data_IF_463441873395
#
_entry.id   IF_463441873395
#
_cell.length_a   1.000
_cell.length_b   1.000
_cell.length_c   1.000
_cell.angle_alpha   90.00
_cell.angle_beta   90.00
_cell.angle_gamma   90.00
#
_symmetry.space_group_name_H-M   'P 1'
#
loop_
_entity.id
_entity.type
_entity.pdbx_description
1 polymer ?
#
# COMPACT_ATOMS: atom_id res chain seq x y z
N UNK A 1 8.23 8.45 -87.86
CA UNK A 1 6.69 7.83 -87.63
C UNK A 1 6.23 8.10 -86.14
N UNK A 2 5.71 8.88 -85.86
CA UNK A 2 4.31 9.26 -85.46
C UNK A 2 3.86 9.16 -84.07
N UNK A 3 3.77 9.73 -83.25
CA UNK A 3 2.64 11.11 -82.83
C UNK A 3 3.03 10.91 -81.61
N UNK A 4 2.73 12.42 -80.98
CA UNK A 4 1.49 12.80 -80.71
C UNK A 4 1.40 12.64 -78.89
N UNK A 5 1.49 13.34 -78.58
CA UNK A 5 0.72 14.11 -77.47
C UNK A 5 -0.39 13.97 -76.78
N UNK A 6 -0.41 14.08 -75.29
CA UNK A 6 -1.67 15.07 -74.93
C UNK A 6 -1.50 15.13 -73.45
N UNK A 7 -1.00 16.68 -73.04
CA UNK A 7 -1.21 17.59 -72.19
C UNK A 7 -2.87 16.96 -71.90
N UNK A 8 -3.02 16.65 -70.40
CA UNK A 8 -3.90 16.95 -70.09
C UNK A 8 -3.80 17.19 -68.09
N UNK A 9 -4.12 18.51 -67.95
CA UNK A 9 -4.20 19.45 -67.36
C UNK A 9 -5.48 19.09 -66.57
N UNK A 10 -5.60 18.32 -65.40
CA UNK A 10 -6.51 18.05 -64.61
C UNK A 10 -6.00 18.88 -63.30
N UNK A 11 -6.71 19.78 -63.13
CA UNK A 11 -6.93 20.85 -61.67
C UNK A 11 -8.15 20.38 -60.65
N UNK A 12 -7.36 19.41 -59.66
CA UNK A 12 -8.09 18.33 -58.81
C UNK A 12 -8.31 18.71 -57.55
N UNK A 13 -8.93 20.16 -57.55
CA UNK A 13 -9.17 20.12 -56.00
C UNK A 13 -8.16 19.45 -54.59
N UNK A 14 -8.08 20.82 -54.37
CA UNK A 14 -7.46 20.60 -52.95
C UNK A 14 -8.72 19.88 -52.07
N UNK A 15 -8.05 18.66 -51.48
CA UNK A 15 -8.71 18.33 -50.42
C UNK A 15 -7.75 18.60 -49.24
N UNK A 16 -8.27 19.75 -48.34
CA UNK A 16 -7.18 20.26 -47.45
C UNK A 16 -8.46 18.98 -45.87
N UNK A 17 -7.28 17.92 -45.91
CA UNK A 17 -7.91 17.26 -45.05
C UNK A 17 -7.22 18.13 -43.80
N UNK A 18 -8.17 18.47 -42.77
CA UNK A 18 -8.25 19.26 -41.65
C UNK A 18 -8.00 18.14 -41.01
N UNK A 19 -6.86 18.02 -40.54
CA UNK A 19 -6.00 17.10 -39.40
C UNK A 19 -6.67 17.70 -37.99
N UNK A 20 -7.93 17.91 -37.79
CA UNK A 20 -8.33 17.77 -36.56
C UNK A 20 -7.46 17.03 -35.72
N UNK A 21 -6.03 17.84 -35.13
CA UNK A 21 -5.11 17.13 -33.62
C UNK A 21 -6.49 17.48 -33.00
N UNK A 22 -6.80 15.80 -32.91
CA UNK A 22 -7.88 15.99 -31.33
C UNK A 22 -6.48 15.70 -30.66
N UNK A 23 -6.28 16.85 -29.84
CA UNK A 23 -5.70 17.13 -28.66
C UNK A 23 -6.58 16.11 -27.69
N UNK A 24 -5.81 14.72 -27.46
CA UNK A 24 -6.08 14.16 -26.76
C UNK A 24 -5.34 15.03 -25.26
N UNK A 25 -6.16 15.61 -24.52
CA UNK A 25 -5.99 15.93 -23.40
C UNK A 25 -5.77 14.90 -22.63
N UNK A 26 -4.59 14.34 -22.92
CA UNK A 26 -3.42 13.39 -21.70
C UNK A 26 -3.63 14.80 -21.02
N UNK A 27 -4.32 14.98 -19.55
CA UNK A 27 -3.90 15.44 -19.12
C UNK A 27 -2.78 14.66 -18.28
N UNK A 28 -1.41 14.72 -18.66
CA UNK A 28 -0.53 13.97 -17.60
C UNK A 28 -0.69 14.40 -16.58
N UNK A 29 -1.44 13.60 -15.55
CA UNK A 29 -1.03 14.04 -14.19
C UNK A 29 0.15 14.03 -13.57
N UNK A 30 1.12 15.16 -13.75
CA UNK A 30 2.47 15.31 -13.20
C UNK A 30 2.01 14.85 -12.02
N UNK A 31 2.83 13.14 -11.86
CA UNK A 31 2.35 12.89 -10.33
C UNK A 31 3.34 13.50 -9.77
N UNK A 32 2.94 14.70 -8.79
CA UNK A 32 3.88 15.34 -7.71
C UNK A 32 3.99 14.05 -7.39
N UNK A 33 5.20 13.84 -7.32
CA UNK A 33 6.19 13.10 -6.23
C UNK A 33 5.46 13.26 -4.88
N UNK A 34 4.40 12.92 -4.53
CA UNK A 34 3.80 13.15 -2.67
C UNK A 34 5.59 12.58 -2.02
N UNK A 35 6.02 13.93 -1.45
CA UNK A 35 7.12 13.79 -0.49
C UNK A 35 6.32 12.72 0.88
N UNK A 36 6.63 11.52 0.72
CA UNK A 36 6.64 11.05 2.33
C UNK A 36 7.21 11.45 3.05
N UNK A 37 6.80 12.08 4.60
CA UNK A 37 7.48 12.21 5.39
C UNK A 37 8.23 10.85 5.78
N UNK A 38 9.50 11.98 5.93
CA UNK A 38 10.82 10.59 5.92
C UNK A 38 10.87 9.56 7.27
N UNK A 39 9.85 10.24 8.28
CA UNK A 39 9.82 8.92 9.42
C UNK A 39 8.79 8.15 8.55
N UNK A 40 8.01 7.96 7.92
CA UNK A 40 7.53 6.88 7.14
C UNK A 40 8.70 5.62 6.19
N UNK A 41 9.03 6.98 5.35
CA UNK A 41 10.03 6.14 4.74
C UNK A 41 11.44 5.45 5.31
N UNK A 42 11.25 5.94 6.50
CA UNK A 42 12.55 5.03 7.20
C UNK A 42 12.05 3.74 8.37
N UNK A 43 10.89 3.93 8.16
CA UNK A 43 9.86 2.76 8.77
C UNK A 43 9.37 2.05 7.88
N UNK A 44 9.52 2.22 6.82
CA UNK A 44 8.81 1.35 5.84
C UNK A 44 10.49 0.15 5.47
N UNK A 45 11.70 1.46 5.46
CA UNK A 45 13.25 0.84 5.34
C UNK A 45 13.81 -0.18 6.29
N UNK A 46 13.15 0.40 7.51
CA UNK A 46 13.81 -0.57 8.82
C UNK A 46 12.71 -2.06 8.55
N UNK A 47 11.72 -1.80 8.48
CA UNK A 47 10.80 -2.87 8.58
C UNK A 47 10.18 -3.95 7.85
N UNK A 48 10.31 -3.84 6.14
CA UNK A 48 10.21 -4.26 5.38
C UNK A 48 11.21 -4.62 4.59
N UNK A 49 11.70 -6.13 4.39
CA UNK A 49 12.78 -6.09 3.38
C UNK A 49 12.56 -6.18 2.04
N UNK A 50 13.55 -5.12 1.54
CA UNK A 50 12.84 -4.33 0.05
C UNK A 50 11.91 -3.90 0.42
N UNK A 51 11.66 -3.69 1.41
CA UNK A 51 10.18 -2.50 1.02
C UNK A 51 10.54 -1.31 0.31
N UNK A 52 9.10 -1.06 -0.81
CA UNK A 52 8.99 -0.32 -1.38
C UNK A 52 7.75 0.47 -1.13
N UNK A 53 7.29 1.52 -1.41
CA UNK A 53 5.92 2.34 -0.77
C UNK A 53 5.06 2.17 -2.56
N UNK A 54 4.46 1.62 -2.67
CA UNK A 54 3.63 1.29 -4.40
C UNK A 54 2.29 2.47 -4.25
N UNK A 55 1.68 2.77 -2.81
CA UNK A 55 0.86 3.66 -2.67
C UNK A 55 0.86 4.04 -1.86
N UNK A 56 -0.03 5.19 -1.05
CA UNK A 56 -0.61 5.65 -0.73
C UNK A 56 -2.00 6.83 -0.41
N UNK A 57 -2.40 6.89 0.64
CA UNK A 57 -3.75 7.43 0.89
C UNK A 57 -4.13 8.22 2.11
N UNK A 58 -4.37 9.75 2.23
CA UNK A 58 -4.38 10.50 2.99
C UNK A 58 -6.19 10.31 3.42
N UNK A 59 -6.13 10.04 4.62
CA UNK A 59 -7.84 9.78 5.62
C UNK A 59 -7.97 10.77 6.79
N UNK A 60 -8.68 11.64 6.32
CA UNK A 60 -8.15 12.50 7.30
C UNK A 60 -7.05 13.10 8.01
N UNK A 61 -6.18 13.25 9.53
CA UNK A 61 -5.21 12.68 10.35
C UNK A 61 -4.16 11.76 10.14
N UNK A 62 -4.66 10.64 9.13
CA UNK A 62 -4.27 8.97 9.17
C UNK A 62 -3.56 9.29 7.26
N UNK A 63 -2.37 8.31 7.27
CA UNK A 63 -1.99 8.29 6.33
C UNK A 63 -1.79 6.65 6.22
N UNK A 64 -2.23 6.22 5.02
CA UNK A 64 -2.23 4.88 4.57
C UNK A 64 -1.24 4.67 3.38
N UNK A 65 -0.48 3.52 3.58
CA UNK A 65 0.68 2.79 2.67
C UNK A 65 0.73 1.68 2.58
N UNK A 66 0.51 1.41 1.25
CA UNK A 66 0.49 -0.27 0.55
C UNK A 66 2.07 -0.51 0.08
N UNK A 67 2.37 -1.64 0.50
CA UNK A 67 4.04 -1.60 0.28
C UNK A 67 4.25 -3.04 -0.90
N UNK A 68 4.90 -3.40 -1.53
CA UNK A 68 5.32 -3.95 -2.48
C UNK A 68 5.23 -5.83 -2.38
N UNK A 69 5.53 -5.85 -0.82
CA UNK A 69 5.46 -7.40 -0.01
C UNK A 69 3.59 -7.39 0.49
N UNK A 70 2.76 -6.66 -0.19
CA UNK A 70 1.44 -6.07 0.02
C UNK A 70 1.17 -5.83 1.39
N UNK A 71 2.00 -5.51 2.63
CA UNK A 71 1.74 -5.02 3.58
C UNK A 71 1.03 -3.68 3.50
N UNK A 72 0.34 -3.25 4.61
CA UNK A 72 -0.51 -2.50 4.84
C UNK A 72 -0.04 -1.82 5.96
N UNK A 73 0.12 -0.32 5.90
CA UNK A 73 0.23 0.52 6.99
C UNK A 73 -0.14 1.81 7.33
N UNK A 74 -0.89 1.78 8.41
CA UNK A 74 -1.50 3.10 8.91
C UNK A 74 -0.83 4.21 9.63
N UNK A 75 0.06 5.08 9.14
CA UNK A 75 0.52 6.03 10.20
C UNK A 75 -0.69 7.50 10.74
N UNK A 76 -0.29 7.64 12.04
CA UNK A 76 -1.13 9.24 12.24
C UNK A 76 -0.27 10.25 11.77
N UNK A 77 -0.88 11.04 12.03
CA UNK A 77 -0.43 12.41 11.92
C UNK A 77 1.02 12.80 12.00
N UNK A 78 1.35 11.91 13.59
CA UNK A 78 2.66 12.28 13.78
C UNK A 78 3.81 11.62 13.58
N UNK A 79 3.18 10.89 12.19
CA UNK A 79 4.07 10.13 11.68
C UNK A 79 4.02 8.30 12.26
N UNK A 80 3.61 8.58 13.36
CA UNK A 80 3.49 7.13 13.98
C UNK A 80 2.96 5.79 13.27
N UNK A 81 3.29 4.91 13.08
CA UNK A 81 2.47 3.59 12.89
C UNK A 81 1.88 2.94 14.17
N UNK A 82 0.20 3.36 13.24
CA UNK A 82 -0.76 2.37 14.36
C UNK A 82 -1.46 1.70 13.89
N UNK A 83 -1.28 1.26 13.19
CA UNK A 83 -1.82 -0.31 12.45
C UNK A 83 -0.66 -1.32 11.22
N UNK A 84 -0.92 -1.65 11.43
CA UNK A 84 0.09 -2.94 10.32
C UNK A 84 -0.90 -4.29 9.62
N UNK A 85 -0.92 -4.49 8.46
CA UNK A 85 -1.49 -5.66 8.07
C UNK A 85 -1.38 -6.16 7.10
N UNK A 86 -1.44 -7.92 7.33
CA UNK A 86 -0.87 -8.14 5.83
C UNK A 86 -1.56 -9.77 5.55
N UNK A 87 -2.19 -9.82 4.88
CA UNK A 87 -3.44 -11.28 4.64
C UNK A 87 -2.49 -12.58 5.11
N UNK A 88 -1.34 -11.58 4.17
CA UNK A 88 0.12 -13.28 4.18
C UNK A 88 0.58 -13.48 5.31
N UNK A 89 -0.04 -12.49 6.44
CA UNK A 89 0.86 -12.89 7.99
C UNK A 89 2.54 -11.28 8.00
N UNK A 90 2.46 -10.78 9.06
CA UNK A 90 3.20 -9.86 9.23
C UNK A 90 4.62 -10.59 9.20
N UNK A 91 5.73 -9.46 8.72
CA UNK A 91 6.90 -10.63 8.78
C UNK A 91 7.78 -10.05 10.41
N UNK A 92 8.31 -11.14 10.81
CA UNK A 92 9.14 -10.86 11.73
C UNK A 92 9.48 -9.33 12.74
N UNK A 93 10.11 -8.34 11.50
CA UNK A 93 10.34 -7.12 12.32
C UNK A 93 9.11 -6.44 12.23
N UNK A 94 8.03 -6.37 11.77
CA UNK A 94 6.81 -5.70 12.52
C UNK A 94 6.26 -6.48 13.52
N UNK A 95 6.21 -7.81 13.48
CA UNK A 95 5.57 -8.24 14.84
C UNK A 95 6.63 -7.71 16.19
N UNK A 96 7.79 -7.34 16.36
CA UNK A 96 8.57 -6.66 16.82
C UNK A 96 8.28 -5.78 17.46
N UNK A 97 7.63 -4.96 17.06
CA UNK A 97 6.80 -3.82 17.70
C UNK A 97 5.89 -3.76 19.25
N UNK A 98 5.60 -5.32 19.35
CA UNK A 98 5.09 -5.07 19.88
C UNK A 98 5.97 -5.71 21.36
N UNK A 99 5.04 -5.35 22.25
CA UNK A 99 6.43 -5.51 23.84
C UNK A 99 6.74 -6.75 23.94
N UNK A 100 7.72 -7.23 24.46
CA UNK A 100 8.35 -8.81 24.45
C UNK A 100 7.51 -9.72 25.38
N UNK A 101 6.48 -9.21 26.25
CA UNK A 101 5.38 -10.28 27.10
C UNK A 101 4.34 -10.58 25.37
N UNK A 102 3.93 -9.43 25.04
CA UNK A 102 3.05 -10.03 24.15
C UNK A 102 3.57 -10.60 22.83
N UNK A 103 5.08 -10.67 22.22
CA UNK A 103 5.78 -11.69 21.65
C UNK A 103 6.19 -12.82 21.57
N UNK A 104 6.12 -12.71 23.68
CA UNK A 104 6.64 -14.18 23.99
C UNK A 104 5.40 -15.01 24.34
N UNK A 105 4.28 -14.19 24.12
CA UNK A 105 2.86 -15.18 24.72
C UNK A 105 2.22 -15.89 23.43
N UNK A 106 2.44 -14.66 22.15
CA UNK A 106 2.08 -15.13 20.84
C UNK A 106 3.03 -16.90 20.46
N UNK A 107 4.02 -16.60 20.65
CA UNK A 107 5.28 -17.75 20.40
C UNK A 107 4.66 -18.67 21.19
N UNK A 108 4.48 -18.95 22.51
CA UNK A 108 4.37 -19.87 23.35
C UNK A 108 3.48 -20.58 23.13
N UNK A 109 1.96 -19.49 22.40
CA UNK A 109 0.45 -20.52 22.18
C UNK A 109 0.15 -20.58 21.23
N UNK A 110 0.61 -19.61 20.12
CA UNK A 110 0.53 -19.65 18.57
C UNK A 110 1.21 -19.16 17.61
N UNK A 111 2.60 -20.66 18.26
CA UNK A 111 3.77 -20.25 17.46
C UNK A 111 3.92 -20.60 15.52
N UNK A 112 2.92 -21.62 15.31
CA UNK A 112 2.51 -21.73 14.05
C UNK A 112 1.09 -20.74 13.26
N UNK A 113 0.84 -19.79 13.76
CA UNK A 113 -0.65 -19.35 13.24
C UNK A 113 0.20 -17.74 13.02
N UNK A 114 -0.04 -17.09 12.03
CA UNK A 114 0.32 -16.01 11.48
C UNK A 114 -0.63 -15.03 12.15
N UNK A 115 0.43 -14.12 12.55
CA UNK A 115 -0.27 -12.76 13.09
C UNK A 115 -0.62 -12.07 11.28
N UNK A 116 -1.96 -11.23 11.35
CA UNK A 116 -1.80 -10.92 10.36
C UNK A 116 -2.05 -9.44 10.35
N UNK A 117 -2.55 -9.18 11.65
CA UNK A 117 -3.01 -7.78 11.89
C UNK A 117 -2.54 -7.23 13.03
N UNK A 118 -1.77 -6.11 13.75
CA UNK A 118 -1.15 -5.07 14.59
C UNK A 118 -1.86 -3.87 14.87
N UNK A 119 -3.14 -3.46 15.34
CA UNK A 119 -3.19 -2.30 16.18
C UNK A 119 -3.44 -1.86 17.25
N UNK A 120 -2.59 -0.38 16.84
CA UNK A 120 -2.51 -0.13 18.61
C UNK A 120 -3.71 1.07 19.13
N UNK A 121 -3.92 0.59 20.37
CA UNK A 121 -5.15 0.80 20.54
C UNK A 121 -4.76 1.69 21.86
N UNK A 122 -5.50 2.91 22.58
CA UNK A 122 -5.71 3.51 23.70
C UNK A 122 -4.86 2.53 24.86
N UNK A 123 -5.65 1.68 25.31
CA UNK A 123 -5.32 0.62 26.04
C UNK A 123 -4.12 -0.01 25.81
N UNK A 124 -3.38 -0.37 24.20
CA UNK A 124 -2.49 -1.46 24.29
C UNK A 124 -2.65 -1.43 22.67
N UNK A 125 -2.69 -3.23 22.32
CA UNK A 125 -2.98 -3.72 21.09
C UNK A 125 -3.83 -4.62 20.95
N UNK A 126 -4.43 -4.57 19.97
CA UNK A 126 -5.30 -5.36 18.59
C UNK A 126 -4.22 -6.14 18.21
N UNK A 127 -4.05 -7.58 18.17
CA UNK A 127 -3.54 -8.40 17.48
C UNK A 127 -4.59 -9.85 16.64
N UNK A 128 -4.42 -9.53 15.51
CA UNK A 128 -5.30 -10.27 15.17
C UNK A 128 -4.34 -11.70 14.35
N UNK A 129 -5.02 -13.11 14.53
CA UNK A 129 -4.52 -14.08 14.04
C UNK A 129 -5.11 -14.51 12.84
N UNK A 130 -4.41 -15.46 11.95
CA UNK A 130 -4.99 -16.13 11.24
C UNK A 130 -5.40 -17.62 11.77
N UNK A 131 -6.50 -17.86 12.15
CA UNK A 131 -6.96 -19.35 12.64
C UNK A 131 -8.27 -19.90 10.89
N UNK A 132 -8.05 -20.83 11.45
CA UNK A 132 -8.99 -22.03 10.31
C UNK A 132 -10.31 -22.35 11.22
N UNK A 133 -11.86 -22.09 11.11
CA UNK A 133 -12.12 -21.26 9.81
C UNK A 133 -12.40 -19.87 10.31
N UNK A 134 -12.43 -19.29 11.50
CA UNK A 134 -11.98 -17.72 11.77
C UNK A 134 -10.84 -17.25 11.96
N UNK A 135 -10.84 -15.75 11.63
CA UNK A 135 -9.80 -15.40 12.51
C UNK A 135 -10.18 -14.86 13.90
N UNK A 136 -9.09 -14.74 14.83
CA UNK A 136 -8.79 -14.67 16.15
C UNK A 136 -8.09 -13.13 16.84
N UNK A 137 -8.93 -12.89 17.56
CA UNK A 137 -8.32 -11.27 18.03
C UNK A 137 -7.61 -11.51 19.30
N UNK A 138 -6.73 -11.00 19.75
CA UNK A 138 -5.94 -11.25 20.95
C UNK A 138 -5.97 -9.52 21.49
N UNK A 139 -5.92 -9.23 22.74
CA UNK A 139 -5.92 -8.41 22.97
C UNK A 139 -5.01 -7.94 24.17
N UNK A 140 -3.94 -7.18 23.80
CA UNK A 140 -2.67 -6.76 25.14
C UNK A 140 -2.81 -5.76 25.61
N UNK A 141 -2.47 -5.31 27.06
CA UNK A 141 -2.48 -3.97 27.51
C UNK A 141 -0.88 -3.79 26.98
N UNK A 142 -0.84 -2.52 27.49
CA UNK A 142 0.56 -1.22 27.04
C UNK A 142 1.50 -2.55 27.38
N UNK A 143 2.01 -3.12 28.16
CA UNK A 143 2.87 -3.68 28.74
C UNK A 143 3.22 -5.32 28.14
N UNK A 144 2.24 -5.92 27.26
CA UNK A 144 2.24 -6.40 26.58
C UNK A 144 1.96 -7.97 27.30
N UNK A 145 1.16 -8.05 28.72
CA UNK A 145 0.09 -8.57 29.35
C UNK A 145 -0.94 -8.95 28.31
N UNK A 146 -1.61 -10.24 28.83
CA UNK A 146 -2.96 -10.21 27.85
C UNK A 146 -4.05 -10.07 28.79
N UNK A 147 -4.87 -9.07 28.14
CA UNK A 147 -6.36 -8.63 28.31
C UNK A 147 -7.32 -9.12 28.14
N UNK A 148 -7.19 -9.90 26.56
CA UNK A 148 -8.15 -10.78 26.48
C UNK A 148 -7.75 -11.66 25.48
N UNK A 149 -7.64 -13.13 25.15
CA UNK A 149 -7.67 -13.81 24.66
C UNK A 149 -8.41 -14.31 23.45
N UNK A 150 -8.52 -15.21 22.56
CA UNK A 150 -9.50 -15.71 21.59
C UNK A 150 -10.40 -17.08 22.73
N UNK A 151 -11.52 -16.72 21.99
CA UNK A 151 -12.66 -17.43 22.43
C UNK A 151 -12.61 -18.32 21.41
N UNK A 152 -12.46 -19.55 21.77
CA UNK A 152 -12.80 -21.17 21.42
C UNK A 152 -14.10 -21.61 22.03
#
# INVERSE_FOLDING_TARGET
>A
MNKLSLSLLLAGVGLIVALTAFATDEKTKSSKKEVFPSKIESFVEANIPNGEILKYKHEGDKMEVKCNDHTELCFNKDGDCVKMENENGLNPHLIAHLPDAATTYLKNNYNNIAVIEIEKKSYGFKVELRTSPNECDIWFNKDGSVKKDCDY
#
